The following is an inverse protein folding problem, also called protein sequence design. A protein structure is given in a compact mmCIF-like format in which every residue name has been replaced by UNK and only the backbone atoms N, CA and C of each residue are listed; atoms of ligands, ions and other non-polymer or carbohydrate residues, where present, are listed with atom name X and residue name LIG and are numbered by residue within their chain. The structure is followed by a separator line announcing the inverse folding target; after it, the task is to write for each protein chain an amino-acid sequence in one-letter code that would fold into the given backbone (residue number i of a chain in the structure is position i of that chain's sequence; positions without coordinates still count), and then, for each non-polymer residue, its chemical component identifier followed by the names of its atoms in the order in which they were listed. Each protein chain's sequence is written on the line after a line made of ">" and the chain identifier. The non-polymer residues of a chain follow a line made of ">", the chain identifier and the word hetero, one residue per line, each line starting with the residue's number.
data_IF_324421965381
#
_entry.id   IF_324421965381
#
_cell.length_a   1.000
_cell.length_b   1.000
_cell.length_c   1.000
_cell.angle_alpha   90.00
_cell.angle_beta   90.00
_cell.angle_gamma   90.00
#
_symmetry.space_group_name_H-M   'P 1'
#
loop_
_entity.id
_entity.type
_entity.pdbx_description
1 polymer ?
#
# COMPACT_ATOMS: atom_id res chain seq x y z
N UNK A 1 -4.51 -18.18 -2.47
CA UNK A 1 -4.81 -18.03 -1.78
C UNK A 1 -4.87 -16.03 -1.66
N UNK A 2 -5.28 -16.10 -2.84
CA UNK A 2 -5.73 -14.18 -3.07
C UNK A 2 -7.21 -14.39 -3.17
N UNK A 3 -8.04 -15.93 -3.58
CA UNK A 3 -9.33 -16.20 -4.11
C UNK A 3 -10.31 -15.79 -2.57
N UNK A 4 -9.42 -15.94 -1.39
CA UNK A 4 -10.09 -16.06 -0.14
C UNK A 4 -10.51 -14.36 0.22
N UNK A 5 -9.83 -13.45 -0.36
CA UNK A 5 -9.75 -12.20 -0.24
C UNK A 5 -11.49 -11.45 -0.87
N UNK A 6 -11.96 -11.95 -1.99
CA UNK A 6 -13.04 -11.55 -2.78
C UNK A 6 -14.10 -12.04 -2.08
N UNK A 7 -14.13 -12.73 -0.99
CA UNK A 7 -14.90 -13.44 0.00
C UNK A 7 -15.61 -12.77 0.87
N UNK A 8 -14.64 -11.46 0.81
CA UNK A 8 -14.16 -10.68 2.77
C UNK A 8 -15.01 -9.64 2.39
N UNK A 9 -15.77 -8.99 1.67
CA UNK A 9 -15.85 -7.60 1.39
C UNK A 9 -16.25 -6.80 2.53
N UNK A 10 -17.08 -7.55 3.65
CA UNK A 10 -17.58 -6.97 4.60
C UNK A 10 -16.62 -7.00 5.75
N UNK A 11 -15.44 -8.03 6.13
CA UNK A 11 -14.92 -8.55 7.84
C UNK A 11 -13.44 -8.12 7.26
N UNK A 12 -12.64 -6.99 6.80
CA UNK A 12 -11.84 -6.75 6.66
C UNK A 12 -10.50 -6.70 8.02
N UNK A 13 -11.08 -6.35 8.99
CA UNK A 13 -9.98 -6.59 10.08
C UNK A 13 -10.20 -8.21 10.49
N UNK A 14 -10.71 -9.13 10.41
CA UNK A 14 -11.17 -10.31 11.11
C UNK A 14 -10.32 -11.60 10.36
N UNK A 15 -10.09 -11.47 9.27
CA UNK A 15 -9.70 -12.71 8.30
C UNK A 15 -8.28 -12.84 8.02
N UNK A 16 -7.87 -12.09 7.96
CA UNK A 16 -5.72 -11.95 7.53
C UNK A 16 -5.12 -11.98 8.89
N UNK A 17 -4.39 -12.70 9.15
CA UNK A 17 -3.39 -12.82 11.11
C UNK A 17 -2.32 -12.30 9.80
N UNK A 18 -1.25 -12.33 10.62
CA UNK A 18 0.31 -11.21 10.82
C UNK A 18 0.65 -12.49 9.93
N UNK A 19 0.23 -13.18 10.38
CA UNK A 19 1.44 -14.52 9.04
C UNK A 19 1.03 -14.11 7.30
N UNK A 20 -0.50 -13.81 7.38
CA UNK A 20 -0.52 -13.70 6.04
C UNK A 20 -0.05 -12.27 5.69
N UNK A 21 -0.19 -11.22 6.03
CA UNK A 21 0.44 -9.91 5.68
C UNK A 21 2.01 -10.13 5.88
N UNK A 22 2.54 -11.28 6.08
CA UNK A 22 3.99 -11.03 6.12
C UNK A 22 4.27 -11.74 4.82
N UNK A 23 3.94 -12.63 4.68
CA UNK A 23 3.51 -13.21 3.29
C UNK A 23 3.20 -12.60 1.87
N UNK A 24 2.58 -11.78 2.03
CA UNK A 24 2.21 -10.72 1.23
C UNK A 24 3.17 -9.67 1.33
N UNK A 25 3.72 -9.03 2.13
CA UNK A 25 4.89 -8.13 2.01
C UNK A 25 5.84 -8.76 1.39
N UNK A 26 6.02 -10.04 1.97
CA UNK A 26 7.58 -11.07 0.87
C UNK A 26 6.94 -11.52 -0.06
N UNK A 27 5.87 -11.79 -1.08
CA UNK A 27 6.06 -11.63 -2.17
C UNK A 27 5.46 -9.97 -3.03
N UNK A 28 5.32 -9.33 -2.29
CA UNK A 28 5.72 -7.90 -3.46
C UNK A 28 6.58 -7.52 -3.62
N UNK A 29 7.81 -7.65 -2.65
CA UNK A 29 9.14 -7.64 -2.11
C UNK A 29 10.03 -8.37 -3.51
N UNK A 30 9.54 -9.43 -3.36
CA UNK A 30 9.98 -10.51 -4.34
C UNK A 30 9.74 -9.67 -5.96
N UNK A 31 8.18 -9.59 -6.57
CA UNK A 31 7.76 -9.13 -7.29
C UNK A 31 8.62 -7.36 -7.80
N UNK A 32 9.42 -7.16 -6.44
CA UNK A 32 9.65 -5.64 -7.30
C UNK A 32 8.48 -4.69 -7.14
N UNK A 33 7.51 -4.94 -5.95
CA UNK A 33 6.48 -3.78 -6.33
C UNK A 33 6.35 -2.77 -4.27
N UNK A 34 7.52 -2.32 -4.34
CA UNK A 34 7.87 -2.31 -3.25
C UNK A 34 6.96 -0.90 -2.50
N UNK A 35 6.43 -0.76 -3.36
CA UNK A 35 5.16 0.68 -2.55
C UNK A 35 4.10 -0.40 -2.14
N UNK A 36 3.78 -1.14 -2.82
CA UNK A 36 2.24 -1.94 -2.23
C UNK A 36 3.23 -2.75 -1.01
N UNK A 37 4.25 -2.97 -0.96
CA UNK A 37 4.83 -3.64 0.43
C UNK A 37 4.72 -2.90 1.42
N UNK A 38 4.97 -1.50 0.92
CA UNK A 38 5.07 -0.04 2.13
C UNK A 38 3.74 -0.02 2.64
N UNK A 39 2.78 -0.06 1.91
CA UNK A 39 0.83 -0.09 2.55
C UNK A 39 1.03 -0.91 3.07
N UNK A 40 1.02 -2.38 2.80
CA UNK A 40 0.87 -3.62 3.36
C UNK A 40 1.52 -3.49 4.54
N UNK A 41 2.80 -3.03 4.91
CA UNK A 41 3.15 -2.31 5.83
C UNK A 41 3.07 -2.49 7.49
N UNK A 42 2.24 -1.03 7.01
CA UNK A 42 1.28 -0.21 7.95
C UNK A 42 0.38 -1.13 8.57
N UNK A 43 -0.24 -2.26 8.27
CA UNK A 43 -1.19 -3.01 8.47
C UNK A 43 -0.74 -3.70 9.78
N UNK A 44 0.53 -3.75 10.12
CA UNK A 44 0.77 -3.93 11.31
C UNK A 44 0.95 -3.72 12.55
N UNK A 45 0.82 -3.97 13.96
CA UNK A 45 0.17 -3.18 15.11
C UNK A 45 1.81 -2.11 14.95
N UNK A 46 3.42 -2.77 15.06
CA UNK A 46 4.27 -2.19 15.10
C UNK A 46 4.74 -2.74 13.66
N UNK A 47 5.02 -1.52 12.59
CA UNK A 47 5.55 -1.90 11.75
C UNK A 47 7.18 -1.64 11.34
N UNK A 48 7.51 -2.70 10.64
CA UNK A 48 8.97 -2.44 10.62
C UNK A 48 9.60 -1.24 9.60
N UNK A 49 9.93 -0.26 9.89
CA UNK A 49 10.20 0.92 9.42
C UNK A 49 11.53 1.08 8.77
N UNK A 50 12.46 -0.06 9.50
CA UNK A 50 13.53 -0.38 8.49
C UNK A 50 13.82 -1.21 7.37
N UNK A 51 13.00 -2.14 7.48
CA UNK A 51 12.83 -2.74 6.16
C UNK A 51 12.06 -1.90 5.20
N UNK A 52 11.00 -1.37 5.46
CA UNK A 52 10.29 -0.62 4.79
C UNK A 52 10.80 0.18 3.84
N UNK A 53 11.53 1.27 4.87
CA UNK A 53 12.74 2.11 4.18
C UNK A 53 13.55 1.85 2.88
N UNK A 54 14.28 0.14 3.77
CA UNK A 54 15.31 -0.50 2.62
C UNK A 54 14.52 -0.81 1.21
N UNK A 55 13.27 -1.38 1.18
CA UNK A 55 12.11 -1.43 0.28
C UNK A 55 12.23 -0.52 -0.77
N UNK A 56 11.61 1.20 -0.11
CA UNK A 56 11.26 1.94 -0.82
C UNK A 56 12.53 2.60 -1.69
N UNK A 57 13.77 2.78 -0.61
CA UNK A 57 14.92 3.00 -1.53
C UNK A 57 15.45 2.55 -2.84
N UNK A 58 14.34 1.21 -3.52
CA UNK A 58 15.06 0.54 -4.57
C UNK A 58 14.66 1.46 -6.02
N UNK A 59 15.34 1.39 -6.67
CA UNK A 59 15.01 2.10 -8.10
C UNK A 59 14.03 1.75 -8.79
N UNK A 60 14.53 0.37 -9.53
CA UNK A 60 13.57 -1.11 -10.01
C UNK A 60 12.39 -1.58 -9.68
N UNK A 61 11.30 0.06 -9.45
CA UNK A 61 9.58 -0.66 -8.86
C UNK A 61 8.79 -0.81 -10.19
N UNK A 62 7.76 -2.19 -10.08
CA UNK A 62 7.12 -2.34 -10.88
C UNK A 62 5.91 -2.35 -10.76
N UNK A 63 5.16 -1.54 -9.72
CA UNK A 63 4.15 -1.29 -9.02
C UNK A 63 2.88 -0.12 -9.77
N UNK A 64 3.55 0.81 -10.03
CA UNK A 64 3.39 2.32 -10.22
C UNK A 64 3.01 3.06 -8.76
N UNK A 65 3.93 3.46 -8.50
CA UNK A 65 4.08 3.97 -7.08
C UNK A 65 3.31 5.07 -6.66
N UNK A 66 3.07 6.05 -7.52
CA UNK A 66 2.04 6.78 -7.55
C UNK A 66 0.35 6.82 -7.43
N UNK A 67 0.31 5.53 -7.67
CA UNK A 67 -1.21 5.22 -7.43
C UNK A 67 -1.46 4.44 -5.67
N UNK A 68 -0.68 4.35 -5.41
CA UNK A 68 -0.52 4.03 -4.33
C UNK A 68 -0.31 4.74 -2.96
N UNK A 69 0.08 5.83 -3.39
CA UNK A 69 0.16 6.94 -1.90
C UNK A 69 -1.19 7.37 -1.45
N UNK A 70 -2.11 7.08 -2.29
CA UNK A 70 -3.82 7.47 -1.49
C UNK A 70 -3.88 6.52 -0.01
N UNK A 71 -3.28 5.24 -0.30
CA UNK A 71 -3.53 3.97 0.67
C UNK A 71 -2.56 4.47 2.05
N UNK A 72 -1.44 5.32 1.65
CA UNK A 72 -1.00 5.48 2.98
C UNK A 72 -1.46 6.54 4.08
N UNK A 73 -1.18 6.28 5.32
CA UNK A 73 -1.64 6.72 6.15
C UNK A 73 -0.78 7.00 7.36
N UNK A 74 0.58 6.38 7.04
CA UNK A 74 1.51 6.26 8.05
C UNK A 74 2.78 7.62 7.90
N UNK A 75 2.36 8.66 8.56
CA UNK A 75 3.39 10.17 8.61
C UNK A 75 4.63 9.69 8.23
N UNK A 76 5.30 8.49 8.98
CA UNK A 76 7.12 8.41 8.71
C UNK A 76 7.11 7.93 7.67
N UNK A 77 6.26 6.85 7.21
CA UNK A 77 6.71 6.11 5.49
C UNK A 77 6.06 7.48 4.30
N UNK A 78 5.26 8.39 4.89
CA UNK A 78 4.46 9.37 3.71
C UNK A 78 5.85 10.47 4.08
N UNK A 79 6.64 11.00 4.67
CA UNK A 79 7.85 11.76 5.40
C UNK A 79 9.31 11.28 4.41
N UNK A 80 9.85 9.91 4.90
CA UNK A 80 10.50 9.32 4.28
C UNK A 80 10.39 9.33 2.41
N UNK A 81 9.48 9.29 2.09
CA UNK A 81 8.55 9.25 0.47
C UNK A 81 9.59 10.28 0.05
N UNK A 82 8.61 11.11 0.34
CA UNK A 82 9.11 12.98 0.34
C UNK A 82 10.19 12.90 0.14
N UNK A 83 11.17 13.44 1.74
CA UNK A 83 12.62 12.92 1.19
C UNK A 83 13.06 12.34 0.33
N UNK A 84 12.67 10.86 -0.34
CA UNK A 84 13.15 10.23 -0.91
C UNK A 84 12.96 10.64 -2.70
N UNK A 85 11.84 11.10 -3.11
CA UNK A 85 11.67 11.86 -4.33
C UNK A 85 12.38 13.22 -4.56
N UNK A 86 12.03 14.05 -3.02
CA UNK A 86 13.35 15.10 -3.12
C UNK A 86 14.71 15.16 -3.68
N UNK A 87 15.05 13.91 -2.90
CA UNK A 87 16.61 13.84 -3.34
C UNK A 87 17.06 13.60 -4.60
N UNK A 88 16.12 12.28 -5.22
CA UNK A 88 15.86 11.55 -6.93
C UNK A 88 15.35 13.04 -7.04
N UNK A 89 15.02 14.22 -7.29
CA UNK A 89 14.65 15.05 -8.58
C UNK A 89 13.08 14.94 -8.90
N UNK A 90 12.43 14.05 -8.30
CA UNK A 90 11.00 13.43 -8.59
C UNK A 90 10.12 14.56 -7.84
N UNK A 91 9.75 15.78 -8.33
CA UNK A 91 9.46 16.75 -7.41
C UNK A 91 7.45 16.92 -7.86
N UNK A 92 7.36 15.92 -8.72
CA UNK A 92 5.57 15.86 -9.19
C UNK A 92 5.01 14.95 -8.14
N UNK A 93 5.86 13.40 -7.62
CA UNK A 93 5.38 12.67 -6.73
C UNK A 93 5.49 12.76 -5.28
N UNK A 94 6.58 14.17 -5.25
CA UNK A 94 6.86 14.75 -3.85
C UNK A 94 5.65 15.34 -3.65
N UNK A 95 5.33 16.08 -4.62
CA UNK A 95 4.37 17.13 -4.75
C UNK A 95 2.76 16.75 -4.25
N UNK A 96 2.85 15.51 -4.39
CA UNK A 96 1.87 14.18 -4.48
C UNK A 96 1.41 14.31 -3.09
N UNK A 97 2.61 13.76 -2.70
CA UNK A 97 2.69 13.43 -1.16
C UNK A 97 1.86 14.13 -0.43
N UNK A 98 2.97 15.62 -0.40
CA UNK A 98 3.02 16.44 0.56
C UNK A 98 1.09 17.37 0.55
N UNK A 99 0.28 16.95 -0.57
CA UNK A 99 -0.89 17.09 -0.79
C UNK A 99 -1.58 15.97 0.29
N UNK A 100 -1.25 15.18 -0.26
CA UNK A 100 -1.55 13.36 0.82
C UNK A 100 -1.62 13.52 2.23
N UNK A 101 -0.35 14.15 2.71
CA UNK A 101 -0.16 14.19 3.88
C UNK A 101 -0.75 15.62 4.48
N UNK A 102 -1.32 16.60 3.86
CA UNK A 102 -1.87 17.57 4.52
C UNK A 102 -3.30 17.40 4.89
N UNK A 103 -3.65 16.20 4.63
CA UNK A 103 -5.06 15.62 4.44
C UNK A 103 -5.51 15.49 5.95
N UNK A 104 -6.92 15.92 6.63
CA UNK A 104 -6.68 16.52 8.21
C UNK A 104 -6.91 14.96 8.91
N UNK A 105 -7.59 13.94 8.09
CA UNK A 105 -8.34 12.74 8.18
C UNK A 105 -7.10 11.83 8.91
N UNK A 106 -5.82 11.96 8.91
CA UNK A 106 -4.17 11.11 8.89
C UNK A 106 -3.64 12.31 9.91
N UNK A 107 -4.05 13.27 10.45
CA UNK A 107 -3.79 14.03 11.41
C UNK A 107 -3.50 13.00 12.89
N UNK A 108 -2.07 12.60 13.32
CA UNK A 108 -2.03 11.98 14.37
C UNK A 108 -2.42 12.66 15.66
N UNK A 109 -2.83 13.71 15.52
CA UNK A 109 -3.43 14.40 16.81
C UNK A 109 -5.00 14.19 16.85
N UNK A 110 -5.65 13.56 15.59
CA UNK A 110 -6.79 13.08 15.59
C UNK A 110 -7.24 12.26 17.04
N UNK A 111 -8.41 12.17 17.52
CA UNK A 111 -9.15 11.03 18.64
C UNK A 111 -8.71 9.69 17.83
N UNK A 112 -8.27 8.38 18.62
CA UNK A 112 -8.20 7.01 17.70
C UNK A 112 -9.26 6.74 17.03
N UNK A 113 -10.64 7.11 17.49
CA UNK A 113 -11.32 6.15 16.41
C UNK A 113 -11.63 6.92 14.85
N UNK A 114 -11.41 8.52 14.67
CA UNK A 114 -10.91 8.67 13.94
C UNK A 114 -9.69 8.09 12.91
N UNK A 115 -8.48 8.28 13.79
CA UNK A 115 -7.62 7.06 12.91
C UNK A 115 -7.62 5.84 12.48
N UNK A 116 -8.65 5.38 13.67
CA UNK A 116 -9.19 3.86 12.75
C UNK A 116 -9.71 3.71 12.14
N UNK A 117 -10.86 5.07 11.74
CA UNK A 117 -11.68 4.74 10.38
C UNK A 117 -11.15 4.99 9.40
N UNK A 118 -10.03 6.20 9.01
CA UNK A 118 -9.08 6.42 8.21
C UNK A 118 -8.35 5.03 7.78
N UNK A 119 -8.01 4.35 8.58
CA UNK A 119 -7.05 3.05 8.08
C UNK A 119 -7.80 2.13 7.70
N UNK A 120 -8.67 2.07 8.18
CA UNK A 120 -9.91 0.66 7.63
C UNK A 120 -10.41 1.55 6.25
N UNK A 121 -10.73 2.75 6.29
CA UNK A 121 -11.15 3.29 5.01
C UNK A 121 -9.70 3.22 3.51
N UNK A 122 -8.64 3.20 4.34
CA UNK A 122 -7.98 2.93 3.39
C UNK A 122 -7.29 2.27 2.79
N UNK A 123 -7.07 1.09 3.81
CA UNK A 123 -7.31 -0.61 3.57
C UNK A 123 -7.88 -1.45 2.82
N UNK A 124 -9.30 -0.74 2.81
CA UNK A 124 -9.96 -1.46 2.09
C UNK A 124 -10.59 -0.88 0.46
N UNK A 125 -10.13 0.56 0.56
CA UNK A 125 -9.47 0.77 -0.81
C UNK A 125 -8.28 0.06 -1.26
N UNK A 126 -7.30 -0.17 -0.63
CA UNK A 126 -6.22 -0.57 -1.23
C UNK A 126 -6.75 -2.08 -1.57
N UNK A 127 -7.52 -2.82 -0.61
CA UNK A 127 -7.66 -4.12 -0.87
C UNK A 127 -8.48 -4.40 -2.28
N UNK A 128 -9.50 -3.44 -2.28
CA UNK A 128 -10.38 -3.32 -3.55
C UNK A 128 -9.84 -3.20 -4.71
N UNK A 129 -8.66 -2.43 -4.57
CA UNK A 129 -8.35 -1.39 -5.90
C UNK A 129 -7.44 -3.10 -6.72
N UNK A 130 -6.55 -3.86 -5.67
CA UNK A 130 -5.53 -4.87 -5.99
C UNK A 130 -6.55 -6.19 -6.60
N UNK A 131 -7.36 -6.53 -5.55
CA UNK A 131 -8.55 -7.54 -6.64
C UNK A 131 -9.42 -6.92 -7.28
N UNK A 132 -9.48 -6.07 -8.44
CA UNK A 132 -9.70 -5.57 -9.49
C UNK A 132 -8.96 -5.29 -10.18
N UNK A 133 -7.42 -4.78 -9.88
CA UNK A 133 -6.40 -5.44 -11.18
C UNK A 133 -5.78 -6.46 -10.95
N UNK A 134 -6.05 -7.63 -10.70
CA UNK A 134 -5.66 -8.89 -10.40
C UNK A 134 -6.88 -9.68 -11.30
N UNK A 135 -7.78 -9.40 -11.19
CA UNK A 135 -9.06 -9.64 -12.34
C UNK A 135 -8.81 -9.38 -13.48
N UNK A 136 -8.62 -8.04 -13.88
CA UNK A 136 -7.83 -7.38 -15.36
C UNK A 136 -7.04 -8.38 -15.87
N UNK A 137 -5.86 -8.50 -15.02
CA UNK A 137 -4.73 -8.98 -15.79
C UNK A 137 -5.11 -10.59 -15.56
N UNK A 138 -5.88 -10.90 -14.94
CA UNK A 138 -6.36 -12.62 -15.38
C UNK A 138 -7.16 -12.73 -16.62
N UNK A 139 -7.66 -11.94 -17.11
CA UNK A 139 -8.84 -12.08 -17.83
C UNK A 139 -7.78 -11.26 -19.18
N UNK A 140 -6.94 -10.61 -18.54
CA UNK A 140 -6.29 -9.97 -20.03
C UNK A 140 -5.22 -11.83 -20.63
N UNK A 141 -4.45 -12.10 -19.61
CA UNK A 141 -3.79 -13.20 -19.59
C UNK A 141 -4.26 -14.16 -19.88
N UNK A 142 -5.81 -14.54 -19.86
CA UNK A 142 -6.47 -16.15 -20.66
C UNK A 142 -6.97 -15.21 -22.18
N UNK A 143 -7.10 -13.98 -22.57
CA UNK A 143 -6.88 -13.37 -23.98
C UNK A 143 -5.51 -13.93 -24.96
N UNK A 144 -4.80 -13.39 -23.91
CA UNK A 144 -3.13 -14.05 -24.82
C UNK A 144 -2.49 -15.67 -25.11
N UNK A 145 -3.35 -16.61 -24.48
CA UNK A 145 -3.04 -17.75 -24.67
C UNK A 145 -3.82 -18.15 -25.29
N UNK A 146 -4.68 -17.45 -26.00
CA UNK A 146 -6.34 -18.18 -27.12
C UNK A 146 -5.37 -17.45 -28.97
N UNK A 147 -4.30 -16.96 -28.74
CA UNK A 147 -3.98 -16.50 -29.97
C UNK A 147 -2.69 -17.28 -30.44
#
# INVERSE_FOLDING_TARGET
>A
MWQAIISCSQFHHTCFDKEVYTRMVKCCVQLKQYTQAAVLSQLFEEPDYMATFKYLQEKESHDGMDIYYDYLWDINIMEYLIHLHDKRGELDKKQQLITIISNPEINTNNPEPILQTCRSQKTAKFFDYCANNMVTRLNHSAFLFDL
#
